data_IF_103231493822
#
_entry.id   IF_103231493822
#
_cell.length_a   1.000
_cell.length_b   1.000
_cell.length_c   1.000
_cell.angle_alpha   90.00
_cell.angle_beta   90.00
_cell.angle_gamma   90.00
#
_symmetry.space_group_name_H-M   'P 1'
#
loop_
_entity.id
_entity.type
_entity.pdbx_description
1 polymer ?
#
# COMPACT_ATOMS: atom_id res chain seq x y z
N UNK A 1 -6.99 11.25 9.06
CA UNK A 1 -6.07 10.04 9.39
C UNK A 1 -4.78 10.85 9.20
N UNK A 2 -3.76 10.01 10.27
CA UNK A 2 -2.04 10.73 9.91
C UNK A 2 -1.72 9.34 9.88
N UNK A 3 -0.34 9.85 8.56
CA UNK A 3 -0.03 8.61 8.25
C UNK A 3 0.42 7.68 9.27
N UNK A 4 1.04 7.86 11.05
CA UNK A 4 1.41 7.52 11.72
C UNK A 4 0.35 6.61 11.86
N UNK A 5 -0.69 6.92 12.48
CA UNK A 5 -2.18 6.28 12.61
C UNK A 5 -3.04 5.37 11.34
N UNK A 6 -2.10 5.35 10.20
CA UNK A 6 -2.54 4.55 8.78
C UNK A 6 -1.48 3.52 9.55
N UNK A 7 -0.40 3.86 9.65
CA UNK A 7 0.69 2.88 9.94
C UNK A 7 0.16 1.36 11.09
N UNK A 8 0.08 2.32 11.82
CA UNK A 8 0.17 1.79 13.48
C UNK A 8 -1.51 1.00 13.15
N UNK A 9 -2.62 0.96 12.59
CA UNK A 9 -3.88 0.68 11.81
C UNK A 9 -4.08 -0.84 12.79
N UNK A 10 -4.69 -0.95 13.86
CA UNK A 10 -5.00 -2.55 14.47
C UNK A 10 -6.30 -2.87 14.17
N UNK A 11 -7.09 -2.51 12.49
CA UNK A 11 -7.90 -3.14 12.05
C UNK A 11 -7.65 -4.47 11.59
N UNK A 12 -8.07 -5.25 11.64
CA UNK A 12 -7.60 -6.97 10.83
C UNK A 12 -8.41 -6.99 9.56
N UNK A 13 -9.30 -5.98 8.97
CA UNK A 13 -9.66 -6.43 7.36
C UNK A 13 -8.99 -5.68 6.51
N UNK A 14 -9.45 -5.88 5.76
CA UNK A 14 -9.20 -5.30 4.38
C UNK A 14 -8.73 -3.96 4.28
N UNK A 15 -9.68 -2.93 5.04
CA UNK A 15 -9.22 -1.62 5.13
C UNK A 15 -8.45 -1.16 5.62
N UNK A 16 -7.93 -1.72 7.07
CA UNK A 16 -6.64 -1.85 8.06
C UNK A 16 -5.48 -2.53 7.16
N UNK A 17 -5.82 -3.42 6.57
CA UNK A 17 -4.42 -4.01 5.80
C UNK A 17 -4.15 -2.87 5.01
N UNK A 18 -5.20 -2.49 3.86
CA UNK A 18 -4.27 -1.34 2.94
C UNK A 18 -3.77 0.17 3.31
N UNK A 19 -4.37 0.62 4.70
CA UNK A 19 -4.19 1.78 5.58
C UNK A 19 -2.43 1.01 5.71
N UNK A 20 -2.34 0.26 6.27
CA UNK A 20 -0.86 -0.39 6.44
C UNK A 20 -0.07 0.12 5.40
N UNK A 21 0.10 -1.53 4.62
CA UNK A 21 0.72 -1.51 3.63
C UNK A 21 0.40 -0.38 2.54
N UNK A 22 -0.23 0.45 2.18
CA UNK A 22 -0.72 1.55 1.13
C UNK A 22 -0.17 2.42 1.59
N UNK A 23 0.13 2.79 3.18
CA UNK A 23 1.32 4.28 3.57
C UNK A 23 2.22 3.83 3.23
N UNK A 24 3.04 2.53 3.82
CA UNK A 24 3.98 1.69 3.85
C UNK A 24 4.82 1.66 2.50
N UNK A 25 3.83 1.74 0.91
CA UNK A 25 4.30 1.75 -0.34
C UNK A 25 4.37 2.74 -0.52
N UNK A 26 3.45 3.99 -0.29
CA UNK A 26 3.99 5.43 -0.62
C UNK A 26 4.71 6.16 0.10
N UNK A 27 5.18 5.35 1.56
CA UNK A 27 6.69 5.86 2.12
C UNK A 27 7.80 5.33 0.85
N UNK A 28 7.94 4.23 0.45
CA UNK A 28 8.74 3.60 -0.02
C UNK A 28 9.12 4.04 -1.60
N UNK A 29 7.65 4.23 -2.05
CA UNK A 29 7.88 4.68 -3.75
C UNK A 29 8.95 6.29 -3.66
N UNK A 30 8.86 6.88 -2.71
CA UNK A 30 9.06 8.37 -2.54
C UNK A 30 10.48 8.91 -2.19
N UNK A 31 11.22 7.21 -1.58
CA UNK A 31 12.26 7.11 -0.96
C UNK A 31 12.99 6.23 -1.77
N UNK A 32 12.71 5.13 -1.94
CA UNK A 32 13.26 4.04 -2.53
C UNK A 32 13.24 4.09 -3.95
N UNK A 33 13.79 4.26 -4.68
CA UNK A 33 14.36 3.83 -6.63
C UNK A 33 14.00 3.00 -6.85
N UNK A 34 14.53 1.79 -6.33
CA UNK A 34 13.88 0.60 -6.63
C UNK A 34 12.56 -0.28 -6.06
N UNK A 35 11.55 0.55 -5.78
CA UNK A 35 10.50 0.09 -5.55
C UNK A 35 9.19 0.06 -6.34
N UNK A 36 8.77 -0.88 -6.19
CA UNK A 36 8.17 -1.54 -8.19
C UNK A 36 7.12 -1.08 -8.30
N UNK A 37 6.32 0.29 -7.60
CA UNK A 37 5.57 1.16 -7.71
C UNK A 37 5.74 2.91 -8.02
N UNK A 38 5.48 3.63 -8.85
CA UNK A 38 5.23 4.90 -8.68
C UNK A 38 4.54 5.70 -7.33
N UNK A 39 4.82 6.68 -7.30
CA UNK A 39 4.02 7.48 -5.98
C UNK A 39 2.57 8.00 -6.85
N UNK A 40 2.36 8.12 -7.80
CA UNK A 40 1.44 8.39 -8.34
C UNK A 40 0.29 7.09 -8.60
N UNK A 41 1.51 5.53 -9.05
CA UNK A 41 0.35 4.69 -9.16
C UNK A 41 -0.30 4.00 -7.48
N UNK A 42 0.99 4.66 -6.91
CA UNK A 42 0.30 3.43 -5.57
C UNK A 42 -1.07 5.08 -4.99
N UNK A 43 -0.97 5.89 -4.80
CA UNK A 43 -1.92 6.80 -4.71
C UNK A 43 -3.46 6.57 -5.69
N UNK A 44 -3.26 5.74 -6.76
CA UNK A 44 -4.50 5.72 -7.63
C UNK A 44 -5.14 4.22 -6.95
N UNK A 45 -4.20 3.45 -6.88
CA UNK A 45 -4.55 2.15 -6.93
C UNK A 45 -5.14 2.30 -5.27
N UNK A 46 -4.58 3.12 -4.11
CA UNK A 46 -4.98 2.92 -3.05
C UNK A 46 -6.66 3.44 -3.16
N UNK A 47 -7.14 4.55 -3.52
CA UNK A 47 -8.26 5.15 -4.02
C UNK A 47 -8.62 4.44 -4.51
N UNK A 48 -8.83 3.22 -5.60
CA UNK A 48 -9.48 2.55 -6.45
C UNK A 48 -10.04 1.28 -5.45
N UNK A 49 -9.17 1.08 -4.51
CA UNK A 49 -9.38 -0.35 -3.43
C UNK A 49 -10.39 0.09 -2.10
N UNK A 50 -10.54 1.49 -1.94
CA UNK A 50 -11.26 1.82 -1.11
C UNK A 50 -12.93 0.92 -1.34
N UNK A 51 -13.46 0.62 -2.77
CA UNK A 51 -15.03 0.63 -2.94
C UNK A 51 -15.29 -0.85 -2.62
N UNK A 52 -14.61 -1.30 -1.37
CA UNK A 52 -14.84 -2.56 -1.12
C UNK A 52 -13.40 -2.73 0.08
N UNK A 53 -13.95 -4.03 1.42
CA UNK A 53 -13.59 -4.55 2.11
C UNK A 53 -12.54 -5.52 0.73
N UNK A 54 -13.11 -6.60 0.15
CA UNK A 54 -12.21 -7.36 -0.52
C UNK A 54 -11.53 -6.48 -1.79
N UNK A 55 -11.61 -5.64 -2.13
CA UNK A 55 -10.99 -4.93 -3.00
C UNK A 55 -9.88 -4.19 -2.16
N UNK A 56 -9.96 -3.84 -0.69
CA UNK A 56 -9.15 -3.06 -0.37
C UNK A 56 -7.91 -4.23 0.38
N UNK A 57 -8.47 -5.53 0.72
CA UNK A 57 -7.53 -6.76 1.02
C UNK A 57 -6.69 -7.51 0.21
N UNK A 58 -7.15 -7.26 -1.11
CA UNK A 58 -6.37 -7.57 -2.77
C UNK A 58 -5.08 -6.55 -2.64
N UNK A 59 -5.54 -5.29 -2.55
CA UNK A 59 -4.63 -4.36 -2.97
C UNK A 59 -3.50 -3.95 -2.37
N UNK A 60 -4.09 -4.50 -1.08
CA UNK A 60 -3.19 -4.67 0.49
C UNK A 60 -1.74 -5.80 0.47
N UNK A 61 -2.67 -6.80 -0.25
CA UNK A 61 -1.33 -7.99 -0.08
C UNK A 61 -0.36 -7.51 -1.45
N UNK A 62 -1.06 -6.75 -2.55
CA UNK A 62 0.44 -6.90 -3.67
C UNK A 62 0.87 -5.53 -3.17
N UNK A 63 0.38 -4.69 -2.21
CA UNK A 63 1.14 -3.47 -1.17
C UNK A 63 2.32 -4.67 -0.67
N UNK A 64 1.71 -5.52 0.25
CA UNK A 64 2.55 -6.30 0.76
C UNK A 64 3.67 -7.03 0.13
N UNK A 65 3.75 -7.35 -0.81
CA UNK A 65 4.19 -7.95 -1.51
C UNK A 65 5.54 -6.96 -2.26
N UNK A 66 5.04 -5.85 -2.51
CA UNK A 66 5.88 -4.80 -2.65
C UNK A 66 6.89 -4.38 -1.61
N UNK A 67 6.43 -4.05 -0.34
CA UNK A 67 6.85 -3.52 0.60
C UNK A 67 8.08 -4.77 1.01
N UNK A 68 7.55 -6.14 1.14
CA UNK A 68 8.69 -7.03 1.12
C UNK A 68 9.49 -7.25 -0.03
N UNK A 69 9.65 -6.63 -0.87
CA UNK A 69 10.66 -7.02 -2.08
C UNK A 69 10.54 -8.14 -3.37
N UNK A 70 9.45 -8.54 -3.18
CA UNK A 70 8.72 -9.55 -3.52
C UNK A 70 8.45 -9.62 -4.63
N UNK A 71 7.98 -8.29 -5.82
CA UNK A 71 8.10 -7.92 -6.87
C UNK A 71 9.10 -7.01 -7.20
N UNK A 72 9.60 -7.34 -8.66
CA UNK A 72 10.55 -7.15 -9.50
C UNK A 72 9.96 -4.92 -9.37
N UNK A 73 11.90 -4.93 -9.81
CA UNK A 73 12.00 -3.08 -9.52
C UNK A 73 11.42 -2.62 -10.46
N UNK A 74 10.11 -1.32 -10.62
CA UNK A 74 10.67 -0.28 -12.01
C UNK A 74 11.32 -0.27 -12.84
N UNK A 75 11.13 -0.76 -14.20
CA UNK A 75 12.53 -0.89 -15.08
C UNK A 75 12.58 0.42 -15.52
#
# INVERSE_FOLDING_TARGET
>A
MSFQNALSNTRTDGIGALYREGTASLLNSMVNPNFPFATNDVVESFVAALVSNQAAAAQAHLFKLANEGQLQPRV
#
